data_IF_920763495124
#
_entry.id   IF_920763495124
#
_cell.length_a   1.000
_cell.length_b   1.000
_cell.length_c   1.000
_cell.angle_alpha   90.00
_cell.angle_beta   90.00
_cell.angle_gamma   90.00
#
_symmetry.space_group_name_H-M   'P 1'
#
loop_
_entity.id
_entity.type
_entity.pdbx_description
1 polymer ?
#
# COMPACT_ATOMS: atom_id res chain seq x y z
N UNK A 1 11.82 4.18 -3.94
CA UNK A 1 12.52 3.14 -3.36
C UNK A 1 11.74 1.49 -3.78
N UNK A 2 13.08 0.49 -3.69
CA UNK A 2 12.92 -0.80 -4.31
C UNK A 2 11.87 -1.73 -3.21
N UNK A 3 10.88 -1.86 -3.33
CA UNK A 3 10.01 -2.46 -2.41
C UNK A 3 9.30 -3.62 -3.32
N UNK A 4 10.30 -4.40 -3.97
CA UNK A 4 10.08 -5.66 -4.86
C UNK A 4 10.44 -6.65 -3.48
N UNK A 5 9.40 -7.98 -3.70
CA UNK A 5 9.35 -9.07 -2.63
C UNK A 5 9.06 -8.39 -1.07
N UNK A 6 8.60 -6.87 -0.90
CA UNK A 6 8.32 -6.58 0.19
C UNK A 6 6.27 -6.96 0.50
N UNK A 7 6.18 -7.08 1.62
CA UNK A 7 4.77 -7.17 1.82
C UNK A 7 4.10 -6.38 2.78
N UNK A 8 3.27 -5.28 2.78
CA UNK A 8 2.69 -4.62 3.53
C UNK A 8 1.23 -4.19 3.71
N UNK A 9 0.70 -3.90 4.98
CA UNK A 9 -0.62 -3.68 5.74
C UNK A 9 -0.84 -2.32 5.76
N UNK A 10 -1.95 -1.34 4.66
CA UNK A 10 -2.22 -0.56 4.60
C UNK A 10 -4.03 -0.67 5.35
N UNK A 11 -3.77 0.10 6.56
CA UNK A 11 -5.75 0.23 7.55
C UNK A 11 -6.13 1.26 7.02
N UNK A 12 -7.19 2.15 7.29
CA UNK A 12 -7.61 3.18 7.03
C UNK A 12 -7.02 3.53 5.67
N UNK A 13 -7.87 2.44 5.17
CA UNK A 13 -7.41 2.39 3.13
C UNK A 13 -8.93 2.03 2.10
N UNK A 14 -9.81 2.68 2.79
CA UNK A 14 -11.58 2.98 2.05
C UNK A 14 -11.10 4.13 1.59
N UNK A 15 -10.64 5.17 1.98
CA UNK A 15 -10.01 6.23 1.31
C UNK A 15 -9.01 7.59 1.58
N UNK A 16 -8.90 8.86 1.34
CA UNK A 16 -7.91 9.68 1.84
C UNK A 16 -6.81 9.28 1.47
N UNK A 17 -5.74 9.33 2.72
CA UNK A 17 -4.33 9.57 2.85
C UNK A 17 -3.69 7.64 2.63
N UNK A 18 -4.62 6.39 3.53
CA UNK A 18 -4.59 5.09 3.24
C UNK A 18 -4.57 4.79 1.69
N UNK A 19 -5.93 5.37 1.33
CA UNK A 19 -5.86 4.50 -0.23
C UNK A 19 -4.30 5.31 -0.75
N UNK A 20 -4.07 6.76 -1.31
CA UNK A 20 -3.03 7.27 -1.43
C UNK A 20 -1.79 6.34 -1.59
N UNK A 21 -1.49 5.85 -0.18
CA UNK A 21 -0.35 5.26 0.54
C UNK A 21 -0.08 3.69 -0.19
N UNK A 22 -1.37 3.25 -0.29
CA UNK A 22 -1.54 2.07 -0.90
C UNK A 22 -1.22 2.01 -2.29
N UNK A 23 -1.82 2.66 -2.87
CA UNK A 23 -1.25 3.04 -4.37
C UNK A 23 0.38 2.95 -4.86
N UNK A 24 0.78 4.04 -3.80
CA UNK A 24 2.02 4.79 -4.30
C UNK A 24 2.98 3.48 -3.71
N UNK A 25 2.94 2.86 -2.69
CA UNK A 25 3.56 1.53 -2.20
C UNK A 25 3.35 0.09 -3.67
N UNK A 26 2.07 -0.30 -4.09
CA UNK A 26 1.93 -1.20 -4.96
C UNK A 26 2.89 -0.56 -6.40
N UNK A 27 2.46 0.29 -6.24
CA UNK A 27 3.53 1.16 -8.08
C UNK A 27 4.97 1.12 -7.68
N UNK A 28 5.54 1.36 -6.79
CA UNK A 28 6.75 0.68 -5.85
C UNK A 28 7.30 -0.92 -5.58
N UNK A 29 6.24 -1.44 -6.18
CA UNK A 29 6.13 -2.77 -6.45
C UNK A 29 6.39 -3.92 -5.17
N UNK A 30 5.78 -3.87 -3.83
CA UNK A 30 5.14 -4.14 -2.74
C UNK A 30 3.90 -4.74 -2.94
N UNK A 31 4.02 -6.21 -2.30
CA UNK A 31 2.53 -7.27 -2.35
C UNK A 31 1.96 -5.67 -0.72
N UNK A 32 0.62 -5.72 -1.45
CA UNK A 32 -0.03 -4.49 -0.65
C UNK A 32 -1.45 -5.40 -0.29
N UNK A 33 -1.44 -5.28 1.15
CA UNK A 33 -2.89 -5.73 1.86
C UNK A 33 -3.59 -4.46 2.13
N UNK A 34 -4.91 -4.16 1.89
CA UNK A 34 -5.19 -2.94 2.65
C UNK A 34 -6.74 -3.85 3.19
N UNK A 35 -6.91 -2.70 4.33
CA UNK A 35 -8.19 -2.93 5.39
C UNK A 35 -8.67 -1.34 5.43
N UNK A 36 -10.16 -1.29 5.66
CA UNK A 36 -10.91 0.10 5.46
C UNK A 36 -10.63 0.34 7.11
#
# INVERSE_FOLDING_TARGET
MELKNKTVLVTGSTDGVGRVVAERLGAAGARVLVHG
#
